data_IF_922504266116
#
_entry.id   IF_922504266116
#
_cell.length_a   1.000
_cell.length_b   1.000
_cell.length_c   1.000
_cell.angle_alpha   90.00
_cell.angle_beta   90.00
_cell.angle_gamma   90.00
#
_symmetry.space_group_name_H-M   'P 1'
#
loop_
_entity.id
_entity.type
_entity.pdbx_description
1 polymer ?
#
# COMPACT_ATOMS: atom_id res chain seq x y z
N UNK A 1 -15.37 -1.61 3.51
CA UNK A 1 -13.89 -1.92 4.61
C UNK A 1 -14.01 -0.74 5.73
N UNK A 2 -13.86 -1.00 7.14
CA UNK A 2 -13.78 -0.18 8.21
C UNK A 2 -12.04 0.02 8.28
N UNK A 3 -11.60 1.01 8.90
CA UNK A 3 -9.82 2.00 8.94
C UNK A 3 -9.57 0.10 9.52
N UNK A 4 -9.90 -0.42 10.67
CA UNK A 4 -9.32 -1.93 11.37
C UNK A 4 -9.12 -2.68 10.25
N UNK A 5 -10.14 -3.16 9.63
CA UNK A 5 -10.00 -4.30 8.48
C UNK A 5 -9.07 -3.79 7.28
N UNK A 6 -9.06 -2.81 7.20
CA UNK A 6 -8.06 -2.20 6.34
C UNK A 6 -6.65 -2.71 6.96
N UNK A 7 -6.19 -2.06 8.04
CA UNK A 7 -4.77 -2.12 8.76
C UNK A 7 -4.68 -3.45 8.74
N UNK A 8 -5.70 -4.46 9.38
CA UNK A 8 -5.37 -6.00 9.51
C UNK A 8 -5.28 -6.66 8.58
N UNK A 9 -5.62 -5.81 6.98
CA UNK A 9 -5.45 -7.17 6.02
C UNK A 9 -3.69 -5.94 5.24
N UNK A 10 -3.68 -5.06 5.71
CA UNK A 10 -2.49 -4.52 5.07
C UNK A 10 -1.57 -5.78 5.50
N UNK A 11 -1.64 -5.33 7.46
CA UNK A 11 -0.53 -6.49 8.11
C UNK A 11 -0.61 -8.28 7.40
N UNK A 12 -1.33 -8.44 7.12
CA UNK A 12 -1.79 -9.89 6.91
C UNK A 12 -1.16 -10.03 5.16
N UNK A 13 -1.14 -8.92 4.82
CA UNK A 13 0.17 -9.09 3.51
C UNK A 13 1.19 -8.55 3.10
N UNK A 14 2.44 -8.64 4.44
CA UNK A 14 3.37 -8.24 4.24
C UNK A 14 3.62 -6.58 4.48
N UNK A 15 2.74 -5.71 4.61
CA UNK A 15 2.74 -4.33 5.20
C UNK A 15 3.20 -4.21 6.69
N UNK A 16 4.32 -3.06 6.54
CA UNK A 16 4.58 -2.72 7.95
C UNK A 16 4.28 -1.28 8.28
N UNK A 17 3.97 -1.02 9.81
CA UNK A 17 3.20 0.31 10.09
C UNK A 17 4.63 0.68 10.65
N UNK A 18 4.72 2.29 9.35
CA UNK A 18 5.63 3.31 9.76
C UNK A 18 5.16 4.49 10.01
N UNK A 19 5.22 4.81 11.19
CA UNK A 19 4.88 6.09 11.72
C UNK A 19 3.50 6.02 11.76
N UNK A 20 2.95 5.29 11.64
CA UNK A 20 1.11 4.89 12.13
C UNK A 20 0.91 4.73 10.62
N UNK A 21 1.27 4.43 9.41
CA UNK A 21 0.87 4.24 7.85
C UNK A 21 1.44 2.53 7.84
N UNK A 22 0.22 2.05 7.42
CA UNK A 22 0.48 0.51 6.60
C UNK A 22 1.45 0.95 5.18
N UNK A 23 2.56 0.06 5.46
CA UNK A 23 3.35 0.68 4.28
C UNK A 23 4.48 -0.49 3.96
N UNK A 24 4.63 -0.33 2.46
CA UNK A 24 5.85 -1.57 1.80
C UNK A 24 7.18 -1.20 1.94
N UNK A 25 7.68 -1.97 2.77
CA UNK A 25 9.06 -1.38 2.69
C UNK A 25 9.81 -2.26 1.51
N UNK A 26 11.34 -1.58 1.35
CA UNK A 26 12.05 -2.31 0.38
C UNK A 26 13.08 -3.07 1.24
N UNK A 27 13.21 -4.59 0.35
CA UNK A 27 13.99 -5.29 1.03
C UNK A 27 15.27 -5.06 1.44
N UNK A 28 15.65 -5.27 2.97
CA UNK A 28 17.01 -5.09 3.00
C UNK A 28 17.74 -3.39 3.59
N UNK A 29 16.08 -2.97 3.66
CA UNK A 29 15.87 -1.49 3.99
C UNK A 29 15.00 -1.04 4.55
N UNK A 30 14.88 -1.61 6.11
CA UNK A 30 13.02 -1.13 6.89
C UNK A 30 12.84 -0.09 6.89
N UNK A 31 13.78 0.94 7.05
CA UNK A 31 13.40 2.35 6.72
C UNK A 31 12.83 3.10 5.46
N UNK A 32 12.89 2.10 4.61
CA UNK A 32 12.47 2.57 3.07
C UNK A 32 10.73 2.72 2.93
N UNK A 33 9.99 3.19 3.24
CA UNK A 33 8.77 2.83 2.60
C UNK A 33 8.65 3.22 1.28
N UNK A 34 8.26 2.78 0.23
CA UNK A 34 7.69 2.80 -1.12
C UNK A 34 6.80 3.00 -1.32
N UNK A 35 5.39 2.86 -0.61
CA UNK A 35 4.00 2.58 -0.72
C UNK A 35 3.56 2.95 0.21
N UNK A 36 2.51 3.65 0.33
CA UNK A 36 2.20 3.94 1.79
C UNK A 36 -0.02 4.13 1.94
N UNK A 37 -0.62 3.72 2.77
CA UNK A 37 -1.94 4.04 3.06
C UNK A 37 -1.82 5.18 4.29
N UNK A 38 -2.49 6.24 3.92
CA UNK A 38 -2.55 7.20 4.71
C UNK A 38 -3.96 7.56 5.20
N UNK A 39 -4.26 6.88 6.75
CA UNK A 39 -5.43 6.85 7.23
C UNK A 39 -5.88 8.55 7.75
N UNK A 40 -7.19 8.88 7.15
CA UNK A 40 -7.88 10.05 7.69
C UNK A 40 -9.00 9.33 8.22
N UNK A 41 -9.44 10.65 8.92
CA UNK A 41 -10.76 10.51 9.83
C UNK A 41 -11.91 9.68 8.84
N UNK A 42 -12.48 10.09 7.99
CA UNK A 42 -13.48 9.49 6.78
C UNK A 42 -12.91 9.09 5.39
N UNK A 43 -11.49 9.11 5.01
CA UNK A 43 -11.44 8.50 4.11
C UNK A 43 -9.97 7.77 4.16
N UNK A 44 -9.33 7.34 3.46
CA UNK A 44 -7.77 6.50 2.84
C UNK A 44 -7.31 7.04 1.61
N UNK A 45 -5.97 7.49 1.57
CA UNK A 45 -4.98 7.48 0.59
C UNK A 45 -4.41 6.83 0.40
N UNK A 46 -4.10 6.23 -1.23
CA UNK A 46 -2.57 5.49 -1.15
C UNK A 46 -1.78 6.24 -1.90
N UNK A 47 -0.84 6.59 -1.69
CA UNK A 47 0.58 7.06 -1.61
C UNK A 47 1.88 6.49 -1.92
N UNK A 48 2.21 6.77 -3.28
CA UNK A 48 3.97 5.90 -3.64
C UNK A 48 4.91 6.73 -4.07
N UNK A 49 6.01 6.84 -2.99
CA UNK A 49 7.25 7.35 -3.18
C UNK A 49 7.79 7.95 -4.27
N UNK A 50 7.96 8.95 -4.69
CA UNK A 50 8.85 8.57 -6.36
C UNK A 50 10.18 10.59 -5.51
N UNK A 51 11.32 9.62 -5.99
CA UNK A 51 12.18 9.54 -5.10
C UNK A 51 12.32 10.41 -3.94
N UNK A 52 12.09 11.71 -3.47
CA UNK A 52 11.95 12.50 -2.09
C UNK A 52 10.63 12.75 -1.47
N UNK A 53 9.52 12.63 -2.36
CA UNK A 53 8.29 12.93 -2.59
C UNK A 53 7.26 11.97 -2.46
N UNK A 54 6.16 11.98 -1.78
CA UNK A 54 4.91 11.29 -1.96
C UNK A 54 4.01 11.74 -2.83
N UNK A 55 3.52 10.63 -3.66
CA UNK A 55 2.54 11.39 -4.72
C UNK A 55 0.88 10.17 -4.26
N UNK A 56 -0.16 11.03 -4.60
CA UNK A 56 -1.25 10.56 -4.13
C UNK A 56 -1.85 9.83 -5.42
N UNK A 57 -1.95 8.32 -5.81
CA UNK A 57 -2.39 7.49 -6.56
C UNK A 57 -4.24 7.46 -6.75
N UNK A 58 -4.45 7.41 -5.45
CA UNK A 58 -6.34 7.58 -5.20
C UNK A 58 -6.62 7.46 -3.70
N UNK A 59 -7.49 7.68 -3.54
CA UNK A 59 -8.10 7.57 -2.07
C UNK A 59 -9.70 7.31 -2.20
N UNK A 60 -10.49 6.75 -1.51
CA UNK A 60 -11.88 6.62 -1.26
C UNK A 60 -12.20 6.80 0.01
N UNK A 61 -13.44 7.09 0.27
CA UNK A 61 -14.43 6.66 1.76
C UNK A 61 -13.67 5.38 2.34
N UNK A 62 -13.96 5.09 3.53
CA UNK A 62 -13.56 3.56 3.85
C UNK A 62 -14.53 2.87 3.20
N UNK A 63 -16.17 3.17 3.55
CA UNK A 63 -17.04 2.39 3.10
C UNK A 63 -17.05 1.86 1.46
N UNK A 64 -16.40 2.82 0.74
CA UNK A 64 -16.20 2.10 -0.75
C UNK A 64 -14.78 1.28 -1.15
N UNK A 65 -14.13 0.95 0.06
CA UNK A 65 -13.10 0.05 -0.13
C UNK A 65 -13.18 -1.26 0.22
N UNK A 66 -13.26 -2.62 -0.80
CA UNK A 66 -13.61 -3.31 -0.13
C UNK A 66 -11.99 -4.46 -0.86
N UNK A 67 -12.36 -5.49 -0.53
CA UNK A 67 -11.43 -7.01 -0.92
C UNK A 67 -12.51 -7.57 -2.55
N UNK A 68 -11.44 -7.69 -3.22
CA UNK A 68 -11.51 -9.03 -4.37
C UNK A 68 -12.31 -10.22 -3.78
N UNK A 69 -12.50 -10.42 -4.88
CA UNK A 69 -13.49 -12.21 -4.19
C UNK A 69 -12.49 -13.14 -3.87
N UNK A 70 -11.00 -13.16 -3.69
CA UNK A 70 -10.21 -13.62 -3.33
C UNK A 70 -9.36 -13.22 -2.03
N UNK A 71 -9.85 -12.16 -1.33
CA UNK A 71 -9.21 -11.37 -0.22
C UNK A 71 -7.70 -10.92 -0.29
N UNK A 72 -7.48 -11.05 -2.04
CA UNK A 72 -5.95 -10.74 -2.16
C UNK A 72 -6.11 -8.73 -2.36
N UNK A 73 -6.69 -8.22 -3.28
CA UNK A 73 -6.50 -6.67 -3.92
C UNK A 73 -8.23 -6.51 -3.02
N UNK A 74 -7.23 -5.14 -2.95
CA UNK A 74 -8.44 -3.95 -2.39
C UNK A 74 -8.57 -3.25 -3.88
N UNK A 75 -10.03 -2.77 -3.72
CA UNK A 75 -10.63 -2.34 -4.51
C UNK A 75 -10.74 -0.72 -3.68
N UNK A 76 -11.16 -0.08 -4.89
CA UNK A 76 -11.57 1.43 -4.85
C UNK A 76 -10.61 2.50 -4.30
N UNK A 77 -9.21 1.84 -4.27
CA UNK A 77 -8.27 3.19 -3.82
C UNK A 77 -6.87 3.42 -5.28
N UNK A 78 -7.45 2.74 -6.22
CA UNK A 78 -6.33 2.92 -7.60
C UNK A 78 -4.98 2.02 -7.36
N UNK A 79 -5.27 1.04 -6.63
CA UNK A 79 -3.74 -0.22 -6.56
C UNK A 79 -3.68 -0.27 -8.27
N UNK A 80 -4.85 -0.37 -9.27
CA UNK A 80 -5.06 -0.81 -10.29
C UNK A 80 -3.86 0.60 -11.14
N UNK A 81 -3.53 1.62 -10.35
CA UNK A 81 -2.71 2.30 -11.26
C UNK A 81 -1.41 2.31 -11.13
N UNK A 82 -1.44 0.97 -9.88
CA UNK A 82 0.26 0.74 -9.12
C UNK A 82 0.68 -0.88 -10.00
N UNK A 83 0.97 -0.82 -10.85
CA UNK A 83 1.05 -1.93 -11.50
C UNK A 83 2.23 -3.35 -10.64
N UNK A 84 2.33 -4.33 -10.61
CA UNK A 84 2.13 -5.37 -10.09
C UNK A 84 2.18 -5.56 -7.77
N UNK A 85 1.53 -4.22 -7.98
CA UNK A 85 1.39 -3.83 -6.07
C UNK A 85 1.22 -5.54 -5.45
N UNK A 86 0.32 -6.45 -5.88
CA UNK A 86 0.46 -7.71 -5.60
C UNK A 86 1.73 -8.56 -5.50
N UNK A 87 2.55 -8.37 -6.96
CA UNK A 87 3.94 -8.86 -6.26
C UNK A 87 4.52 -8.56 -6.05
N UNK A 88 4.34 -7.22 -5.55
CA UNK A 88 5.62 -6.72 -3.90
C UNK A 88 5.07 -7.47 -3.47
N UNK A 89 4.08 -7.79 -3.25
CA UNK A 89 3.34 -8.19 -1.42
C UNK A 89 3.79 -9.44 -1.32
N UNK A 90 3.99 -10.42 -2.41
CA UNK A 90 4.58 -11.47 -2.40
C UNK A 90 6.06 -12.07 -2.63
N UNK A 91 6.66 -10.68 -3.23
CA UNK A 91 8.14 -11.00 -3.46
C UNK A 91 8.65 -9.55 -3.36
N UNK A 92 8.38 -9.50 -1.91
CA UNK A 92 8.94 -8.48 -1.35
C UNK A 92 10.54 -8.12 -1.00
N UNK A 93 11.23 -9.44 -1.82
CA UNK A 93 12.72 -9.90 -1.30
C UNK A 93 13.37 -9.45 -2.75
N UNK A 94 12.58 -8.83 -3.80
CA UNK A 94 12.97 -8.61 -4.83
C UNK A 94 13.04 -7.09 -5.29
N UNK A 95 14.36 -6.78 -5.01
CA UNK A 95 14.72 -5.18 -5.71
C UNK A 95 14.44 -4.86 -7.03
N UNK A 96 14.66 -5.30 -7.50
CA UNK A 96 14.03 -5.07 -9.32
C UNK A 96 12.79 -4.67 -9.33
N UNK A 97 11.87 -5.50 -8.56
CA UNK A 97 10.57 -5.28 -8.74
C UNK A 97 10.70 -3.84 -7.59
N UNK A 98 10.94 -3.77 -6.57
CA UNK A 98 11.09 -2.04 -6.20
C UNK A 98 11.45 -1.08 -6.73
N UNK A 99 12.39 -1.47 -7.63
CA UNK A 99 13.44 -0.29 -8.24
C UNK A 99 12.45 0.26 -9.02
N UNK A 100 10.92 -0.30 -9.92
CA UNK A 100 10.26 0.44 -10.53
C UNK A 100 9.39 1.29 -9.78
N UNK A 101 9.17 1.27 -8.55
CA UNK A 101 8.44 2.12 -7.72
C UNK A 101 9.37 3.29 -7.31
N UNK A 102 10.29 2.80 -6.80
CA UNK A 102 11.13 3.83 -5.98
C UNK A 102 11.98 5.29 -6.98
N UNK A 103 11.20 5.28 -8.13
CA UNK A 103 11.79 5.97 -8.85
C UNK A 103 10.87 7.28 -9.41
#
# INVERSE_FOLDING_TARGET
MTRDELSAWAAGNGWRMMAGSPSLVKPGRPKDAIVRLVFKATVVALEVRKATTWEKVGSAKYEYVSLDADGERVMGLGFEKVPSISMLMRENRDEQVFARFGK
#
